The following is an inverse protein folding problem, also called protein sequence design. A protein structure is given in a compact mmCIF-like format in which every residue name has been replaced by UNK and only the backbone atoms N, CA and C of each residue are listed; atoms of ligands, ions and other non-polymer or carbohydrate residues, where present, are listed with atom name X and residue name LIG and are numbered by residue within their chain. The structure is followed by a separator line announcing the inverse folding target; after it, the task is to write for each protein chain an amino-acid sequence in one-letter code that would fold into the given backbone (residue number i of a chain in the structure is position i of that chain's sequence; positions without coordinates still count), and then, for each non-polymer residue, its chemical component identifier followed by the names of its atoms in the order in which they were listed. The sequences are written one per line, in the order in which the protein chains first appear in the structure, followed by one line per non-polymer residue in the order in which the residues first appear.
data_IF_782359949493
#
_entry.id   IF_782359949493
#
_cell.length_a   1.000
_cell.length_b   1.000
_cell.length_c   1.000
_cell.angle_alpha   90.00
_cell.angle_beta   90.00
_cell.angle_gamma   90.00
#
_symmetry.space_group_name_H-M   'P 1'
#
loop_
_entity.id
_entity.type
_entity.pdbx_description
1 polymer ?
#
# COMPACT_ATOMS: atom_id res chain seq x y z
N UNK A 1 9.87 10.75 -8.68
CA UNK A 1 9.75 10.20 -8.13
C UNK A 1 8.19 9.17 -8.10
N UNK A 2 8.49 7.55 -8.14
CA UNK A 2 7.70 6.87 -8.85
C UNK A 2 6.26 7.13 -8.13
N UNK A 3 5.15 7.09 -8.97
CA UNK A 3 3.75 6.87 -7.92
C UNK A 3 2.93 5.63 -8.01
N UNK A 4 2.66 5.68 -7.06
CA UNK A 4 1.78 4.34 -6.65
C UNK A 4 0.00 4.92 -6.69
N UNK A 5 -0.78 3.81 -6.79
CA UNK A 5 -1.93 3.53 -6.33
C UNK A 5 -2.38 2.22 -5.65
N UNK A 6 -3.56 2.57 -4.96
CA UNK A 6 -3.55 1.43 -3.97
C UNK A 6 -5.45 1.13 -4.64
N UNK A 7 -5.75 -0.10 -4.28
CA UNK A 7 -6.83 -0.52 -4.84
C UNK A 7 -7.36 -1.79 -3.72
N UNK A 8 -8.25 -1.22 -2.83
CA UNK A 8 -9.12 -2.04 -2.04
C UNK A 8 -10.43 -2.79 -2.37
N UNK A 9 -10.50 -4.27 -2.02
CA UNK A 9 -11.47 -5.05 -3.26
C UNK A 9 -12.13 -5.63 -1.82
N UNK A 10 -13.66 -5.75 -1.42
CA UNK A 10 -14.34 -6.37 -0.43
C UNK A 10 -15.26 -5.28 -0.34
N UNK A 11 -16.63 -5.46 -0.49
CA UNK A 11 -17.69 -4.74 -0.40
C UNK A 11 -18.08 -4.57 1.10
N UNK A 12 -17.65 -5.16 2.08
CA UNK A 12 -17.68 -4.47 3.82
C UNK A 12 -16.74 -3.46 3.59
N UNK A 13 -15.71 -3.23 3.05
CA UNK A 13 -14.92 -1.94 3.00
C UNK A 13 -15.77 -1.16 2.11
N UNK A 14 -16.42 -1.17 0.75
CA UNK A 14 -17.04 -0.24 0.39
C UNK A 14 -18.38 0.54 1.04
N UNK A 15 -18.92 -0.97 1.87
CA UNK A 15 -20.22 -0.38 2.65
C UNK A 15 -19.85 0.21 3.61
N UNK A 16 -18.35 0.54 4.39
CA UNK A 16 -18.23 0.81 5.61
C UNK A 16 -18.24 0.52 6.70
N UNK A 17 -18.56 -1.09 6.27
CA UNK A 17 -18.71 -2.10 7.47
C UNK A 17 -16.99 -2.22 8.69
N UNK A 18 -16.36 -2.11 7.94
CA UNK A 18 -15.00 -2.31 8.41
C UNK A 18 -13.66 -0.99 7.75
N UNK A 19 -12.59 -0.63 8.83
CA UNK A 19 -12.52 0.50 8.16
C UNK A 19 -11.05 -0.09 7.10
N UNK A 20 -10.57 0.57 6.32
CA UNK A 20 -9.79 0.54 5.41
C UNK A 20 -8.29 0.66 6.24
N UNK A 21 -8.32 -0.10 7.09
CA UNK A 21 -6.75 0.04 7.32
C UNK A 21 -5.64 -0.85 6.49
N UNK A 22 -6.01 -1.04 5.60
CA UNK A 22 -4.79 -2.22 4.57
C UNK A 22 -4.62 -0.61 3.83
N UNK A 23 -5.24 0.13 3.29
CA UNK A 23 -4.90 0.78 2.51
C UNK A 23 -3.92 2.05 3.18
N UNK A 24 -4.30 2.57 4.43
CA UNK A 24 -3.68 2.93 5.44
C UNK A 24 -1.95 2.67 5.44
N UNK A 25 -1.92 1.19 5.65
CA UNK A 25 -0.84 0.74 5.58
C UNK A 25 0.17 0.63 4.99
N UNK A 26 -0.62 0.40 3.26
CA UNK A 26 0.09 0.24 2.22
C UNK A 26 0.33 1.79 1.77
N UNK A 27 -0.21 2.84 1.74
CA UNK A 27 0.39 3.71 1.68
C UNK A 27 1.30 4.59 2.23
N UNK A 28 1.58 3.83 4.00
CA UNK A 28 2.40 4.75 4.55
C UNK A 28 3.82 4.24 3.85
N UNK A 29 3.78 3.22 4.02
CA UNK A 29 5.07 1.97 3.02
C UNK A 29 5.29 2.39 2.21
N UNK A 30 4.35 2.56 1.08
CA UNK A 30 4.68 3.55 -0.13
C UNK A 30 5.73 4.50 0.14
N UNK A 31 5.25 5.43 1.04
CA UNK A 31 5.64 6.70 1.05
C UNK A 31 7.23 6.76 2.21
N UNK A 32 7.11 5.64 2.60
CA UNK A 32 8.59 5.36 3.47
C UNK A 32 9.61 4.94 2.69
N UNK A 33 9.09 4.07 1.62
CA UNK A 33 9.92 3.68 0.45
C UNK A 33 9.76 4.37 -0.94
N UNK A 34 9.91 5.57 -1.28
CA UNK A 34 10.02 6.62 -1.99
C UNK A 34 9.11 6.33 -3.07
N UNK A 35 7.73 6.26 -2.90
CA UNK A 35 7.22 6.33 -3.74
C UNK A 35 5.78 7.08 -3.74
N UNK A 36 4.82 7.67 -4.25
CA UNK A 36 3.72 8.90 -4.12
C UNK A 36 2.70 8.32 -4.28
N UNK A 37 1.97 7.63 -3.64
CA UNK A 37 0.67 7.30 -3.64
C UNK A 37 -0.12 8.88 -3.94
N UNK A 38 -0.66 8.70 -5.43
CA UNK A 38 -1.59 9.48 -6.02
C UNK A 38 -3.04 8.88 -6.43
N UNK A 39 -3.35 7.80 -5.73
CA UNK A 39 -5.09 7.61 -5.54
C UNK A 39 -5.29 6.33 -4.73
N UNK A 40 -6.36 6.71 -3.93
CA UNK A 40 -6.60 5.30 -2.96
C UNK A 40 -8.32 5.35 -3.59
N UNK A 41 -8.32 3.95 -4.03
CA UNK A 41 -9.57 3.56 -4.59
C UNK A 41 -10.25 2.30 -3.22
N UNK A 42 -11.81 2.16 -3.29
CA UNK A 42 -12.18 0.89 -3.32
C UNK A 42 -13.08 0.38 -4.07
N UNK A 43 -13.83 -0.95 -4.37
CA UNK A 43 -14.36 -1.61 -4.93
C UNK A 43 -15.01 -2.53 -4.56
N UNK A 44 -16.65 -3.11 -4.74
CA UNK A 44 -16.84 -4.23 -4.63
C UNK A 44 -16.47 -5.47 -4.86
N UNK A 45 -16.78 -6.61 -4.54
CA UNK A 45 -16.02 -7.78 -5.44
C UNK A 45 -16.83 -8.53 -6.63
N UNK A 46 -17.71 -7.20 -7.06
CA UNK A 46 -17.95 -7.69 -8.76
C UNK A 46 -16.66 -7.56 -9.92
N UNK A 47 -16.77 -8.36 -10.57
CA UNK A 47 -15.34 -8.52 -11.19
C UNK A 47 -15.22 -7.27 -12.57
N UNK A 48 -16.50 -6.74 -12.61
CA UNK A 48 -16.62 -5.76 -13.88
C UNK A 48 -15.57 -4.66 -13.22
N UNK A 49 -15.97 -4.05 -11.89
CA UNK A 49 -15.95 -2.64 -11.08
C UNK A 49 -14.64 -3.11 -10.56
N UNK A 50 -13.63 -4.65 -10.56
CA UNK A 50 -12.19 -4.52 -10.22
C UNK A 50 -11.86 -4.39 -11.27
N UNK A 51 -11.86 -4.69 -12.38
CA UNK A 51 -11.78 -4.48 -14.15
C UNK A 51 -11.37 -3.54 -14.34
N UNK A 52 -12.90 -2.56 -14.22
CA UNK A 52 -12.59 -1.20 -14.93
C UNK A 52 -11.57 -0.08 -14.18
N UNK A 53 -11.80 -0.21 -12.67
CA UNK A 53 -10.97 0.24 -11.68
C UNK A 53 -9.46 0.04 -11.58
N UNK A 54 -8.82 -1.29 -12.14
CA UNK A 54 -7.53 -1.48 -12.33
C UNK A 54 -7.46 -0.95 -13.67
N UNK A 55 -7.84 -0.85 -14.92
CA UNK A 55 -7.43 -0.08 -16.13
C UNK A 55 -7.20 1.35 -15.38
N UNK A 56 -8.31 2.54 -14.83
CA UNK A 56 -8.08 3.46 -14.96
C UNK A 56 -6.81 3.86 -13.74
N UNK A 57 -6.58 2.78 -12.63
CA UNK A 57 -5.45 3.23 -11.83
C UNK A 57 -3.88 3.13 -12.71
N UNK A 58 -3.72 2.10 -13.15
CA UNK A 58 -3.26 1.83 -14.05
C UNK A 58 -2.11 2.82 -15.24
N UNK A 59 -3.01 4.04 -15.65
CA UNK A 59 -2.95 4.91 -16.19
C UNK A 59 -2.49 6.35 -15.14
N UNK A 60 -2.82 6.43 -14.20
CA UNK A 60 -1.58 7.13 -13.63
C UNK A 60 -0.73 7.11 -12.48
N UNK A 61 -0.58 5.47 -12.35
CA UNK A 61 0.84 5.18 -11.04
C UNK A 61 1.65 4.26 -12.00
N UNK A 62 2.89 3.96 -11.76
CA UNK A 62 3.65 3.01 -11.46
C UNK A 62 3.62 1.81 -11.41
N UNK A 63 3.34 1.84 -9.84
CA UNK A 63 2.89 0.76 -9.42
C UNK A 63 1.47 0.76 -8.54
N UNK A 64 0.65 -0.94 -8.86
CA UNK A 64 -0.55 -0.51 -8.38
C UNK A 64 -0.69 -1.81 -7.06
N UNK A 65 -1.23 -1.35 -6.28
CA UNK A 65 -1.54 -2.59 -5.20
C UNK A 65 -2.38 -2.53 -4.88
N UNK A 66 -2.53 -3.94 -5.07
CA UNK A 66 -4.33 -4.34 -4.78
C UNK A 66 -4.57 -5.34 -3.56
N UNK A 67 -5.62 -5.20 -2.51
CA UNK A 67 -5.46 -6.27 -1.63
C UNK A 67 -7.24 -6.16 -1.36
N UNK A 68 -6.96 -7.89 -1.56
CA UNK A 68 -8.11 -8.84 -1.34
C UNK A 68 -9.06 -9.37 -2.30
N UNK A 69 -10.00 -9.90 -2.38
CA UNK A 69 -10.36 -11.16 -2.85
C UNK A 69 -9.21 -12.28 -3.70
N UNK A 70 -8.86 -12.65 -2.92
CA UNK A 70 -7.59 -13.63 -3.27
C UNK A 70 -7.80 -14.80 -2.28
N UNK A 71 -9.10 -15.02 -1.95
CA UNK A 71 -9.28 -16.37 -0.95
C UNK A 71 -10.08 -17.42 -2.05
N UNK A 72 -10.53 -18.31 -1.35
CA UNK A 72 -11.50 -19.90 -2.20
C UNK A 72 -12.49 -19.30 -2.63
N UNK A 73 -12.92 -18.06 -1.97
CA UNK A 73 -14.49 -18.10 -2.21
C UNK A 73 -15.06 -17.78 -3.69
N UNK A 74 -16.22 -18.40 -4.18
CA UNK A 74 -17.06 -17.60 -5.71
C UNK A 74 -16.81 -16.07 -5.46
N UNK A 75 -16.95 -14.88 -4.26
CA UNK A 75 -16.69 -13.37 -4.35
C UNK A 75 -14.84 -12.91 -4.50
N UNK A 76 -14.44 -14.22 -4.11
CA UNK A 76 -12.73 -13.65 -4.86
C UNK A 76 -12.27 -13.76 -5.97
N UNK A 77 -12.57 -12.72 -6.71
CA UNK A 77 -12.34 -12.31 -8.22
C UNK A 77 -11.50 -11.37 -8.78
N UNK A 78 -10.60 -11.32 -7.91
CA UNK A 78 -9.38 -10.27 -7.77
C UNK A 78 -8.54 -11.11 -9.19
N UNK A 79 -7.93 -12.17 -9.04
CA UNK A 79 -7.09 -12.61 -10.03
C UNK A 79 -7.28 -12.59 -11.31
N UNK A 80 -9.12 -13.13 -11.11
CA UNK A 80 -9.87 -13.37 -12.80
C UNK A 80 -10.00 -11.34 -13.11
N UNK A 81 -10.51 -11.12 -12.80
CA UNK A 81 -10.63 -9.49 -12.60
C UNK A 81 -9.47 -8.64 -13.38
N UNK A 82 -7.92 -8.68 -12.75
CA UNK A 82 -6.92 -8.63 -13.25
C UNK A 82 -6.41 -9.27 -14.31
N UNK A 83 -6.37 -10.30 -14.33
CA UNK A 83 -5.98 -11.22 -15.60
C UNK A 83 -6.62 -10.62 -16.78
N UNK A 84 -7.95 -10.57 -17.09
CA UNK A 84 -8.60 -9.82 -18.45
C UNK A 84 -8.19 -8.54 -17.99
N UNK A 85 -7.98 -7.47 -17.14
CA UNK A 85 -7.58 -6.34 -17.21
C UNK A 85 -6.34 -6.05 -17.88
N UNK A 86 -5.74 -6.94 -18.10
CA UNK A 86 -3.88 -7.01 -18.60
C UNK A 86 -4.06 -8.30 -19.57
N UNK A 87 -5.22 -8.24 -19.99
CA UNK A 87 -5.29 -9.15 -21.38
C UNK A 87 -4.43 -10.81 -21.28
N UNK A 88 -4.18 -11.15 -19.83
CA UNK A 88 -3.10 -12.18 -19.46
C UNK A 88 -3.86 -13.71 -19.32
N UNK A 89 -3.61 -14.77 -19.08
CA UNK A 89 -4.47 -16.17 -18.73
C UNK A 89 -4.08 -16.44 -17.29
N UNK A 90 -4.97 -17.25 -16.61
CA UNK A 90 -4.74 -17.90 -15.60
C UNK A 90 -4.41 -18.85 -15.39
N UNK A 91 -3.09 -19.51 -14.92
CA UNK A 91 -2.63 -20.47 -14.95
C UNK A 91 -2.73 -21.28 -13.63
N UNK A 92 -3.54 -22.65 -13.53
CA UNK A 92 -3.30 -23.14 -12.10
C UNK A 92 -1.95 -24.00 -11.89
N UNK A 93 -0.96 -23.29 -10.82
CA UNK A 93 0.25 -23.60 -10.28
C UNK A 93 -0.08 -24.65 -9.35
N UNK A 94 0.34 -26.41 -9.82
CA UNK A 94 0.18 -27.47 -9.32
C UNK A 94 1.35 -27.28 -7.73
N UNK A 95 2.04 -26.75 -8.02
CA UNK A 95 3.15 -26.76 -6.94
C UNK A 95 2.78 -26.13 -5.78
N UNK A 96 1.90 -24.86 -6.15
CA UNK A 96 1.48 -23.89 -4.97
C UNK A 96 0.27 -24.63 -4.45
N UNK A 97 -0.93 -25.02 -5.67
CA UNK A 97 -2.02 -26.15 -4.95
C UNK A 97 -1.80 -27.36 -4.20
N UNK A 98 -0.27 -27.75 -4.49
CA UNK A 98 0.17 -29.15 -3.50
C UNK A 98 0.21 -28.37 -1.94
N UNK A 99 1.29 -27.24 -1.90
CA UNK A 99 1.52 -26.85 -0.80
C UNK A 99 0.24 -25.97 0.03
N UNK A 100 -0.52 -25.82 -0.95
CA UNK A 100 -2.51 -25.07 -0.34
C UNK A 100 -2.30 -26.94 0.14
N UNK A 101 -3.03 -27.76 -0.33
CA UNK A 101 -3.15 -29.00 0.11
C UNK A 101 -2.77 -29.18 1.42
N UNK A 102 -1.52 -29.63 1.75
CA UNK A 102 -0.68 -29.91 2.83
C UNK A 102 -0.97 -28.92 4.11
N UNK A 103 -0.94 -27.73 3.78
CA UNK A 103 -1.39 -26.70 4.83
C UNK A 103 -2.67 -27.41 5.36
N UNK A 104 -3.80 -27.07 4.22
CA UNK A 104 -5.46 -27.58 4.87
C UNK A 104 -4.77 -28.62 5.71
N UNK A 105 -5.03 -29.44 4.33
CA UNK A 105 -4.81 -31.24 5.33
C UNK A 105 -4.61 -31.21 6.46
N UNK A 106 -3.66 -30.33 7.15
CA UNK A 106 -3.49 -30.70 8.94
C UNK A 106 -4.61 -30.37 9.84
N UNK A 107 -5.60 -29.45 8.98
CA UNK A 107 -6.95 -29.07 9.93
C UNK A 107 -8.26 -29.58 9.33
N UNK A 108 -8.16 -30.14 8.33
CA UNK A 108 -9.05 -30.55 7.78
C UNK A 108 -9.06 -32.20 6.81
N UNK A 109 -10.14 -32.90 7.43
CA UNK A 109 -10.25 -34.26 6.50
C UNK A 109 -10.17 -34.33 5.33
N UNK A 110 -11.05 -33.60 4.81
CA UNK A 110 -11.76 -33.05 3.57
C UNK A 110 -11.47 -31.98 3.06
N UNK A 111 -11.10 -31.59 1.94
CA UNK A 111 -10.24 -30.25 1.33
C UNK A 111 -11.89 -30.08 0.41
N UNK A 112 -11.89 -28.50 0.71
CA UNK A 112 -13.27 -27.85 -0.50
C UNK A 112 -12.69 -27.79 -1.91
N UNK A 113 -13.42 -27.96 -2.92
CA UNK A 113 -13.33 -27.95 -4.00
C UNK A 113 -12.64 -27.01 -4.82
N UNK A 114 -13.19 -25.88 -3.86
CA UNK A 114 -12.89 -24.61 -4.09
C UNK A 114 -11.31 -23.81 -4.30
N UNK A 115 -10.79 -25.07 -3.33
CA UNK A 115 -9.25 -24.02 -2.44
C UNK A 115 -8.65 -24.13 -3.76
N UNK A 116 -8.52 -24.80 -5.04
CA UNK A 116 -7.41 -24.78 -5.81
C UNK A 116 -7.81 -23.57 -6.75
N UNK A 117 -8.70 -22.84 -7.09
CA UNK A 117 -8.67 -21.23 -6.67
C UNK A 117 -7.61 -20.34 -6.53
N UNK A 118 -7.78 -20.19 -5.21
CA UNK A 118 -5.97 -19.89 -4.73
C UNK A 118 -4.70 -20.41 -5.08
N UNK A 119 -4.32 -21.38 -6.23
CA UNK A 119 -3.55 -21.84 -6.88
C UNK A 119 -3.58 -21.42 -8.25
N UNK A 120 -4.35 -20.79 -8.62
CA UNK A 120 -4.41 -19.78 -10.14
C UNK A 120 -3.54 -18.81 -9.84
N UNK A 121 -2.76 -18.64 -10.73
CA UNK A 121 -1.50 -17.62 -11.62
C UNK A 121 -1.50 -16.75 -12.30
N UNK A 122 -1.69 -15.62 -12.56
CA UNK A 122 -1.36 -14.70 -13.60
C UNK A 122 0.10 -15.02 -14.29
N UNK A 123 -0.33 -15.24 -15.64
CA UNK A 123 0.47 -15.57 -16.70
C UNK A 123 1.76 -14.61 -16.91
N UNK A 124 3.21 -15.08 -15.99
CA UNK A 124 4.32 -14.29 -16.05
C UNK A 124 4.52 -13.67 -14.12
N UNK A 125 3.17 -13.92 -13.56
CA UNK A 125 3.48 -13.47 -12.05
C UNK A 125 4.54 -14.04 -11.11
N UNK A 126 5.27 -13.15 -10.96
CA UNK A 126 6.12 -14.07 -9.48
C UNK A 126 5.20 -13.91 -8.26
N UNK A 127 5.50 -14.64 -7.56
CA UNK A 127 5.18 -15.57 -6.25
C UNK A 127 5.67 -14.68 -5.27
N UNK A 128 4.42 -14.40 -3.96
CA UNK A 128 4.83 -13.59 -2.83
C UNK A 128 4.31 -14.51 -1.92
N UNK A 129 5.02 -15.16 -1.37
CA UNK A 129 4.64 -16.42 -0.53
C UNK A 129 3.92 -15.84 0.83
N UNK A 130 3.00 -16.53 0.87
CA UNK A 130 2.00 -15.91 2.16
C UNK A 130 2.70 -16.88 3.19
N UNK A 131 3.10 -16.14 4.64
CA UNK A 131 3.38 -16.82 5.60
C UNK A 131 2.86 -17.19 6.22
N UNK A 132 1.48 -16.88 6.68
CA UNK A 132 0.16 -17.14 7.25
C UNK A 132 -0.73 -17.95 7.09
N UNK A 133 -1.45 -17.01 6.21
CA UNK A 133 -2.86 -17.87 5.15
C UNK A 133 -1.96 -18.71 3.94
N UNK A 134 -3.13 -19.04 3.46
CA UNK A 134 -2.70 -20.30 2.31
C UNK A 134 -3.22 -19.84 0.38
N UNK A 135 -3.58 -17.97 0.88
CA UNK A 135 -3.62 -17.38 -0.82
C UNK A 135 -2.16 -16.87 -1.07
N UNK A 136 -1.62 -17.25 -1.65
CA UNK A 136 -0.25 -16.44 -2.25
C UNK A 136 -0.57 -15.34 -2.83
N UNK A 137 0.57 -13.94 -2.85
CA UNK A 137 0.16 -12.84 -3.60
C UNK A 137 0.93 -12.90 -4.42
N UNK A 138 0.80 -12.08 -5.81
CA UNK A 138 1.38 -11.40 -6.88
C UNK A 138 2.21 -10.59 -7.49
N UNK A 139 3.29 -11.04 -7.85
CA UNK A 139 3.97 -9.89 -8.11
C UNK A 139 4.19 -9.47 -10.26
N UNK A 140 3.17 -8.68 -10.60
CA UNK A 140 3.51 -8.77 -12.12
C UNK A 140 3.96 -7.32 -12.65
N UNK A 141 5.33 -7.67 -13.77
CA UNK A 141 5.45 -6.66 -14.36
C UNK A 141 4.27 -6.84 -15.59
N UNK A 142 3.78 -5.27 -15.69
CA UNK A 142 3.35 -5.06 -17.13
C UNK A 142 3.86 -3.75 -17.60
N UNK A 143 4.19 -3.52 -18.76
CA UNK A 143 4.59 -2.69 -19.70
C UNK A 143 5.15 -1.11 -18.84
N UNK A 144 6.25 -1.62 -18.48
CA UNK A 144 6.61 -0.72 -17.54
C UNK A 144 6.47 -0.85 -16.03
N UNK A 145 5.20 -1.01 -15.83
CA UNK A 145 4.59 -0.38 -14.49
C UNK A 145 4.69 -2.00 -13.41
N UNK A 146 4.20 -2.25 -12.21
CA UNK A 146 4.55 -3.09 -11.35
C UNK A 146 3.09 -3.01 -10.61
N UNK A 147 2.61 -4.18 -10.78
CA UNK A 147 1.05 -4.79 -10.01
C UNK A 147 1.61 -5.54 -8.71
N UNK A 148 0.54 -5.39 -7.53
CA UNK A 148 1.14 -6.65 -6.69
C UNK A 148 -0.59 -6.37 -6.41
N UNK A 149 -0.64 -7.92 -6.02
CA UNK A 149 -1.79 -8.68 -5.67
C UNK A 149 -1.32 -8.88 -3.97
N UNK A 150 -2.53 -8.64 -2.78
CA UNK A 150 -2.36 -9.17 -1.71
C UNK A 150 -3.48 -9.53 -1.14
N UNK A 151 -3.66 -10.52 0.14
CA UNK A 151 -4.80 -10.88 0.60
C UNK A 151 -5.65 -9.77 1.20
N UNK A 152 -6.65 -9.99 1.70
CA UNK A 152 -7.57 -8.94 2.35
C UNK A 152 -6.72 -8.81 3.57
N UNK A 153 -7.17 -9.76 4.74
CA UNK A 153 -6.63 -10.13 6.30
C UNK A 153 -5.52 -9.13 6.42
N UNK A 154 -5.22 -8.56 7.25
CA UNK A 154 -4.31 -7.53 7.20
C UNK A 154 -2.96 -8.13 8.25
N UNK A 155 -3.52 -9.20 9.18
CA UNK A 155 -2.04 -10.44 9.88
C UNK A 155 -1.23 -10.69 7.97
N UNK A 156 -1.62 -11.22 7.06
CA UNK A 156 -1.60 -11.85 5.97
C UNK A 156 -0.92 -10.82 4.94
N UNK A 157 -1.37 -9.79 4.75
CA UNK A 157 -1.05 -8.65 3.93
C UNK A 157 0.09 -7.98 4.07
N UNK A 158 0.03 -7.76 5.71
CA UNK A 158 1.68 -6.68 6.31
C UNK A 158 2.66 -7.25 5.84
N UNK A 159 2.88 -8.70 6.27
CA UNK A 159 4.45 -9.00 6.27
C UNK A 159 4.07 -9.69 4.45
N UNK A 160 3.73 -10.14 3.80
CA UNK A 160 3.55 -10.28 2.51
C UNK A 160 4.15 -8.71 1.65
N UNK A 161 3.55 -7.97 1.92
CA UNK A 161 3.84 -6.62 1.45
C UNK A 161 5.33 -5.89 2.07
N UNK A 162 5.47 -6.19 3.29
CA UNK A 162 6.92 -5.80 3.41
C UNK A 162 7.98 -6.80 2.83
N UNK A 163 7.52 -8.20 2.54
CA UNK A 163 8.45 -8.73 1.80
C UNK A 163 9.05 -8.29 0.23
N UNK A 164 7.79 -7.55 -0.38
CA UNK A 164 7.45 -7.25 -1.51
C UNK A 164 8.01 -5.65 -1.91
N UNK A 165 8.27 -4.82 -0.85
CA UNK A 165 8.62 -3.55 -1.20
C UNK A 165 10.03 -3.41 -1.01
N UNK A 166 11.01 -4.47 -0.31
CA UNK A 166 12.06 -4.82 -0.84
C UNK A 166 12.91 -5.17 -2.47
N UNK A 167 11.88 -5.77 -3.39
CA UNK A 167 11.89 -5.93 -4.68
C UNK A 167 11.48 -4.50 -5.18
N UNK A 168 10.53 -3.99 -4.71
CA UNK A 168 10.19 -2.59 -5.24
C UNK A 168 11.18 -1.13 -5.06
N UNK A 169 12.05 -1.15 -4.53
CA UNK A 169 12.97 -0.06 -3.63
C UNK A 169 13.17 0.79 -5.10
N UNK A 170 13.19 1.64 -4.67
CA UNK A 170 13.30 2.67 -6.16
C UNK A 170 14.84 2.74 -5.79
N UNK A 171 15.54 3.48 -6.20
CA UNK A 171 17.19 3.97 -6.58
C UNK A 171 17.14 4.89 -5.11
N UNK A 172 15.70 5.48 -5.26
CA UNK A 172 16.03 7.00 -4.54
C UNK A 172 15.44 6.64 -2.58
N UNK A 173 16.26 6.35 -2.17
CA UNK A 173 15.56 6.08 -0.71
C UNK A 173 15.29 7.82 -0.11
N UNK A 174 14.31 7.59 0.30
CA UNK A 174 13.17 8.74 1.38
C UNK A 174 13.78 8.41 2.76
N UNK A 175 14.09 9.90 3.71
CA UNK A 175 13.74 9.70 5.20
C UNK A 175 12.87 10.75 5.19
N UNK A 176 12.14 10.62 6.34
CA UNK A 176 10.75 11.31 6.85
C UNK A 176 11.04 11.69 8.39
N UNK A 177 10.88 12.66 8.65
CA UNK A 177 11.00 13.31 10.10
C UNK A 177 9.52 13.79 10.54
N UNK A 178 9.53 12.96 11.71
CA UNK A 178 7.66 13.74 12.00
C UNK A 178 7.60 14.45 12.96
N UNK A 179 7.31 15.52 13.46
CA UNK A 179 7.44 16.98 14.41
C UNK A 179 5.88 16.46 15.24
N UNK A 180 5.57 16.41 16.38
CA UNK A 180 4.11 16.51 17.15
C UNK A 180 4.49 18.14 17.83
N UNK A 181 3.33 18.96 18.05
CA UNK A 181 3.49 20.10 18.11
C UNK A 181 2.19 20.23 19.10
N UNK A 182 1.96 21.10 20.18
CA UNK A 182 0.50 21.08 20.85
C UNK A 182 0.55 22.21 21.35
N UNK A 183 -0.63 22.82 21.34
CA UNK A 183 -1.55 24.31 21.70
C UNK A 183 -0.51 25.16 20.87
N UNK A 184 -0.72 24.98 19.67
CA UNK A 184 -0.57 25.69 17.95
C UNK A 184 -1.55 25.07 16.81
N UNK A 185 -2.18 26.96 17.00
CA UNK A 185 -2.56 26.38 15.31
C UNK A 185 -2.14 26.07 14.54
N UNK A 186 -2.56 24.88 13.40
CA UNK A 186 -2.06 24.53 12.01
C UNK A 186 -1.43 25.84 11.19
N UNK A 187 -2.70 26.66 10.95
CA UNK A 187 -2.24 27.95 10.38
C UNK A 187 -1.30 28.52 10.48
N UNK A 188 -0.82 28.61 11.63
CA UNK A 188 0.53 29.54 11.96
C UNK A 188 2.28 28.35 12.18
N UNK A 189 1.81 27.29 11.96
CA UNK A 189 2.70 26.18 11.46
C UNK A 189 3.01 26.56 10.00
N UNK A 190 2.26 26.39 9.51
CA UNK A 190 1.90 26.23 7.90
C UNK A 190 2.16 27.52 7.37
N UNK A 191 2.37 28.72 7.98
CA UNK A 191 2.41 30.22 7.56
C UNK A 191 3.76 29.86 8.01
N UNK A 192 4.29 29.67 9.18
CA UNK A 192 5.70 29.86 9.41
C UNK A 192 6.50 29.16 8.22
N UNK A 193 6.13 27.64 8.01
CA UNK A 193 6.90 26.51 7.27
C UNK A 193 6.82 27.25 5.33
N UNK A 194 5.97 28.12 5.52
CA UNK A 194 5.52 28.26 3.42
C UNK A 194 6.72 29.65 3.56
N UNK A 195 6.97 30.76 4.56
CA UNK A 195 7.47 31.47 4.46
C UNK A 195 8.94 31.23 4.75
N UNK A 196 9.48 30.45 5.66
CA UNK A 196 10.96 29.71 6.00
C UNK A 196 11.31 28.95 4.63
N UNK A 197 10.46 28.11 4.09
CA UNK A 197 10.76 26.97 2.89
C UNK A 197 11.31 27.46 1.73
N UNK A 198 11.99 27.75 1.01
CA UNK A 198 12.64 28.03 -0.08
C UNK A 198 12.34 26.42 -1.11
N UNK A 199 11.98 26.77 -2.25
CA UNK A 199 11.41 26.19 -3.26
C UNK A 199 12.71 24.62 -2.76
N UNK A 200 11.96 23.85 -2.26
CA UNK A 200 12.91 22.63 -2.01
C UNK A 200 12.76 21.49 -2.27
N UNK A 201 13.71 19.92 -2.17
CA UNK A 201 13.23 18.82 -2.44
C UNK A 201 12.61 18.25 -1.51
N UNK A 202 12.07 19.25 -0.52
CA UNK A 202 11.48 18.37 0.54
C UNK A 202 10.12 18.57 0.42
N UNK A 203 9.13 17.11 0.49
CA UNK A 203 8.16 17.17 0.74
C UNK A 203 7.52 17.64 2.43
N UNK A 204 6.40 18.58 2.68
CA UNK A 204 6.18 19.37 3.49
C UNK A 204 4.53 18.70 3.75
N UNK A 205 4.24 18.26 5.24
CA UNK A 205 2.64 18.15 4.69
C UNK A 205 2.26 18.23 6.53
N UNK A 206 1.01 19.02 7.00
CA UNK A 206 0.97 19.22 7.95
C UNK A 206 -1.04 18.24 8.30
N UNK A 207 -0.93 17.74 9.62
CA UNK A 207 -2.16 17.27 10.02
C UNK A 207 -2.56 17.68 11.42
N UNK A 208 -3.51 18.65 11.22
CA UNK A 208 -4.02 18.95 13.06
C UNK A 208 -4.96 17.67 13.76
N UNK A 209 -4.90 16.93 14.86
CA UNK A 209 -5.31 16.08 15.44
C UNK A 209 -6.11 16.95 16.54
N UNK A 210 -7.06 16.90 17.26
CA UNK A 210 -7.76 17.33 18.52
C UNK A 210 -7.41 16.60 19.40
N UNK A 211 -7.10 15.53 19.72
CA UNK A 211 -6.82 14.77 20.68
C UNK A 211 -4.79 14.81 20.29
N UNK A 212 -4.39 14.96 19.62
CA UNK A 212 -2.74 15.09 19.70
C UNK A 212 -2.17 16.11 19.05
N UNK A 213 -2.68 17.14 18.97
CA UNK A 213 -2.02 18.39 18.53
C UNK A 213 -1.81 18.62 17.00
N UNK A 214 -0.98 18.86 16.67
CA UNK A 214 -0.38 19.14 15.19
C UNK A 214 0.85 18.67 14.96
N UNK A 215 0.41 17.31 13.93
CA UNK A 215 1.79 16.61 12.42
C UNK A 215 2.48 17.49 12.07
N UNK A 216 3.79 17.59 11.96
CA UNK A 216 3.96 18.09 11.16
C UNK A 216 5.37 17.04 10.28
N UNK A 217 5.63 16.62 9.06
CA UNK A 217 6.07 15.57 8.06
C UNK A 217 7.40 15.94 7.44
N UNK A 218 8.23 15.63 7.07
CA UNK A 218 9.17 16.57 5.81
C UNK A 218 9.49 14.99 5.33
N UNK A 219 9.25 15.22 4.40
CA UNK A 219 9.95 13.74 3.70
C UNK A 219 10.64 14.37 2.39
N UNK A 220 12.16 13.26 2.17
CA UNK A 220 13.37 14.39 1.21
C UNK A 220 14.04 12.88 0.93
N UNK A 221 14.86 13.09 -0.49
CA UNK A 221 15.63 12.35 -0.96
C UNK A 221 16.67 12.02 0.19
N UNK A 222 17.71 11.09 0.31
CA UNK A 222 18.90 11.37 0.99
C UNK A 222 19.53 12.42 0.58
N UNK A 223 19.59 12.91 -0.58
CA UNK A 223 20.68 13.83 -0.86
C UNK A 223 20.25 15.25 -0.69
N UNK A 224 19.09 15.22 -0.27
CA UNK A 224 18.27 16.26 0.07
C UNK A 224 18.20 16.50 1.81
N UNK A 225 18.36 15.39 2.44
CA UNK A 225 17.47 15.09 3.75
C UNK A 225 17.98 16.19 5.11
N UNK A 226 19.72 16.84 4.17
CA UNK A 226 20.32 17.69 5.21
C UNK A 226 19.33 18.55 5.20
N UNK A 227 18.55 19.35 4.28
CA UNK A 227 18.12 20.46 4.31
C UNK A 227 16.56 20.19 4.66
N UNK A 228 16.00 19.14 5.00
CA UNK A 228 14.94 19.01 6.02
C UNK A 228 15.34 18.78 7.43
N UNK A 229 16.31 17.85 7.59
CA UNK A 229 16.83 18.34 9.04
C UNK A 229 17.23 20.03 9.52
N UNK A 230 17.76 21.09 8.83
CA UNK A 230 17.71 22.25 9.06
C UNK A 230 16.25 22.64 8.70
N UNK A 231 15.38 22.52 8.34
CA UNK A 231 14.17 22.70 8.19
C UNK A 231 13.59 22.68 9.63
N UNK A 232 13.48 21.67 10.20
CA UNK A 232 12.99 21.21 10.89
C UNK A 232 13.17 21.59 12.56
N UNK A 233 15.07 21.51 12.05
CA UNK A 233 15.50 22.64 13.65
C UNK A 233 15.03 23.98 13.51
N UNK A 234 14.74 24.56 12.37
CA UNK A 234 14.24 26.24 12.64
C UNK A 234 12.58 26.04 13.43
N UNK A 235 12.17 25.06 12.73
CA UNK A 235 10.79 25.31 12.94
C UNK A 235 10.81 24.95 14.44
N UNK A 236 11.50 23.76 15.02
CA UNK A 236 11.43 23.37 16.38
C UNK A 236 11.93 24.76 17.46
N UNK A 237 13.36 25.13 16.68
CA UNK A 237 13.58 26.53 17.74
C UNK A 237 12.54 27.86 17.86
N UNK A 238 11.92 27.75 16.57
CA UNK A 238 10.39 29.23 16.57
C UNK A 238 9.53 28.17 17.56
N UNK A 239 8.68 26.92 17.98
CA UNK A 239 7.96 26.39 18.50
C UNK A 239 8.00 25.67 19.37
N UNK A 240 9.77 25.99 20.21
CA UNK A 240 10.16 25.02 21.24
C UNK A 240 9.36 25.20 22.38
N UNK A 241 8.26 25.82 22.59
CA UNK A 241 7.23 25.76 23.76
C UNK A 241 5.97 24.88 23.31
N UNK A 242 5.54 24.52 22.34
CA UNK A 242 4.71 23.66 21.68
C UNK A 242 5.02 22.35 20.90
N UNK A 243 6.93 22.41 21.01
CA UNK A 243 7.26 20.96 20.28
C UNK A 243 6.80 19.69 21.46
N UNK A 244 6.45 18.57 21.27
CA UNK A 244 6.86 17.33 22.51
C UNK A 244 7.46 16.33 21.85
N UNK A 245 7.60 15.99 20.83
CA UNK A 245 8.42 15.14 19.96
C UNK A 245 9.05 14.84 18.49
N UNK A 246 9.85 13.92 18.53
CA UNK A 246 10.09 13.20 17.04
C UNK A 246 9.13 12.45 16.68
#
# INVERSE_FOLDING_TARGET
MKTAAVLTIGSEVVEGVILNTNAQYICQKLTENGYKPVKVASVDDDEGSIREEVQRLLECCDLLVLCGGLGPTEDDRTREAVAKALSKRLILDEEIKKKIHDKVSRYYTSLPRNLDKQALVIEGAQIIANPVGTAPGQLIDFHGKKIVLLPGPPQEMKPMFDSVLEKLRTEQNFKTIKMLFFAVPESVLDQFITDTSVKSCVRIATQASFSEGVWVRLTAPLDCFVEAQNLAQRIVEKFQRNFIGY
#
